data_IF_702022078809
#
_entry.id   IF_702022078809
#
_cell.length_a   1.000
_cell.length_b   1.000
_cell.length_c   1.000
_cell.angle_alpha   90.00
_cell.angle_beta   90.00
_cell.angle_gamma   90.00
#
_symmetry.space_group_name_H-M   'P 1'
#
loop_
_entity.id
_entity.type
_entity.pdbx_description
1 polymer ?
#
# COMPACT_ATOMS: atom_id res chain seq x y z
N UNK A 1 34.24 38.11 10.73
CA UNK A 1 33.55 37.21 11.69
C UNK A 1 32.98 35.70 10.65
N UNK A 2 32.68 34.64 11.39
CA UNK A 2 32.24 33.33 11.02
C UNK A 2 31.29 32.72 10.53
N UNK A 3 30.59 32.07 9.39
CA UNK A 3 29.91 31.19 9.20
C UNK A 3 30.10 30.05 8.80
N UNK A 4 29.25 29.14 8.89
CA UNK A 4 28.62 27.47 8.62
C UNK A 4 27.35 27.30 8.55
N UNK A 5 27.03 26.68 6.93
CA UNK A 5 25.62 26.41 6.74
C UNK A 5 25.58 24.79 6.84
N UNK A 6 24.85 24.24 7.35
CA UNK A 6 25.18 22.64 6.73
C UNK A 6 23.46 22.31 6.58
N UNK A 7 23.16 21.76 5.72
CA UNK A 7 22.01 20.98 5.35
C UNK A 7 21.49 19.71 6.44
N UNK A 8 20.50 19.85 6.87
CA UNK A 8 19.65 18.60 7.16
C UNK A 8 19.15 17.84 6.77
N UNK A 9 19.21 16.54 6.49
CA UNK A 9 18.50 15.51 6.25
C UNK A 9 16.48 15.48 6.23
N UNK A 10 16.38 15.02 5.49
CA UNK A 10 14.43 15.15 5.76
C UNK A 10 14.37 14.37 7.17
N UNK A 11 13.26 14.72 7.83
CA UNK A 11 12.86 14.71 8.98
C UNK A 11 14.26 14.72 10.12
N UNK A 12 14.98 15.36 10.30
CA UNK A 12 15.89 15.74 10.97
C UNK A 12 15.84 17.33 11.79
N UNK A 13 15.56 17.21 13.28
CA UNK A 13 15.98 18.23 14.23
C UNK A 13 16.65 18.75 14.45
N UNK A 14 16.96 19.63 15.02
CA UNK A 14 17.84 20.32 16.18
C UNK A 14 17.54 20.15 17.71
N UNK A 15 18.44 19.47 18.63
CA UNK A 15 18.09 19.06 20.29
C UNK A 15 18.54 19.87 20.87
N UNK A 16 19.74 20.49 20.17
CA UNK A 16 20.49 21.35 21.35
C UNK A 16 21.99 21.48 20.91
N UNK A 17 22.91 22.79 21.62
CA UNK A 17 24.20 23.60 20.61
C UNK A 17 24.89 23.43 22.14
N UNK A 18 25.74 22.57 22.46
CA UNK A 18 26.93 23.20 23.43
C UNK A 18 27.96 23.66 22.89
N UNK A 19 28.88 24.42 23.20
CA UNK A 19 29.88 24.91 23.32
C UNK A 19 31.13 25.19 24.27
N UNK A 20 32.13 23.64 23.85
CA UNK A 20 32.93 23.57 24.97
C UNK A 20 34.30 23.19 24.62
N UNK A 21 35.45 23.86 25.06
CA UNK A 21 36.72 23.72 24.78
C UNK A 21 37.19 24.47 23.16
N UNK A 22 36.04 25.42 22.82
CA UNK A 22 36.27 26.32 21.71
C UNK A 22 35.37 25.45 20.44
N UNK A 23 34.71 24.24 20.68
CA UNK A 23 34.26 23.50 20.09
C UNK A 23 32.81 23.49 20.30
N UNK A 24 32.05 23.80 18.82
CA UNK A 24 30.46 23.97 19.10
C UNK A 24 30.22 22.60 18.72
N UNK A 25 28.87 21.63 19.41
CA UNK A 25 28.60 20.42 19.04
C UNK A 25 27.31 20.98 18.97
N UNK A 26 26.52 20.60 18.08
CA UNK A 26 25.61 20.85 17.61
C UNK A 26 24.83 19.26 18.14
N UNK A 27 23.62 18.45 18.40
CA UNK A 27 22.60 17.45 18.79
C UNK A 27 21.45 17.14 18.17
N UNK A 28 21.54 16.73 17.12
CA UNK A 28 20.23 16.53 15.99
C UNK A 28 19.88 15.33 16.48
N UNK A 29 18.68 14.78 15.86
CA UNK A 29 17.94 13.93 16.26
C UNK A 29 16.55 13.75 14.96
N UNK A 30 17.00 12.39 14.66
CA UNK A 30 15.85 11.97 13.52
C UNK A 30 14.47 11.92 13.65
N UNK A 31 13.35 11.86 13.04
CA UNK A 31 12.31 12.42 13.56
C UNK A 31 11.20 11.06 12.55
N UNK A 32 10.78 10.19 13.09
CA UNK A 32 10.12 8.93 12.29
C UNK A 32 9.23 9.39 12.15
N UNK A 33 7.84 9.72 11.11
CA UNK A 33 6.78 10.09 10.60
C UNK A 33 5.63 9.19 11.04
N UNK A 34 4.84 9.56 12.00
CA UNK A 34 4.04 8.29 12.32
C UNK A 34 3.31 7.84 11.12
N UNK A 35 3.16 8.81 9.83
CA UNK A 35 2.50 8.25 8.98
C UNK A 35 3.35 7.23 7.99
N UNK A 36 4.25 6.64 8.51
CA UNK A 36 5.19 5.56 8.06
C UNK A 36 5.00 4.37 8.53
N UNK A 37 3.82 3.91 9.38
CA UNK A 37 3.03 2.42 9.84
C UNK A 37 2.55 2.31 9.49
N UNK A 38 2.69 1.20 8.81
CA UNK A 38 1.65 0.23 7.80
C UNK A 38 0.49 0.23 8.53
N UNK A 39 -1.00 0.86 8.28
CA UNK A 39 -2.07 0.53 9.10
C UNK A 39 -2.46 -1.00 8.52
N UNK A 40 -2.50 -1.96 9.16
CA UNK A 40 -3.29 -3.58 9.05
C UNK A 40 -5.04 -2.97 8.40
N UNK A 41 -5.09 -2.57 7.26
CA UNK A 41 -6.73 -3.27 7.08
C UNK A 41 -7.16 -4.07 7.06
N UNK A 42 -7.81 -4.32 7.74
CA UNK A 42 -8.80 -5.86 7.94
C UNK A 42 -9.48 -5.64 6.94
N UNK A 43 -9.35 -6.82 5.63
CA UNK A 43 -10.15 -7.00 4.79
C UNK A 43 -11.36 -7.94 5.22
N UNK A 44 -12.76 -7.17 5.23
CA UNK A 44 -13.34 -7.62 5.15
C UNK A 44 -14.20 -8.42 4.40
N UNK A 45 -14.09 -9.36 4.38
CA UNK A 45 -14.88 -10.69 3.49
C UNK A 45 -15.95 -10.21 3.57
N UNK A 46 -16.72 -9.49 2.65
CA UNK A 46 -18.39 -9.37 2.66
C UNK A 46 -19.11 -10.43 1.47
N UNK A 47 -20.29 -10.42 1.78
CA UNK A 47 -20.84 -11.81 0.93
C UNK A 47 -19.80 -12.00 -0.48
N UNK A 48 -19.73 -13.10 -1.04
CA UNK A 48 -18.98 -13.20 -2.04
C UNK A 48 -19.78 -13.17 -3.44
N UNK A 49 -19.74 -12.08 -3.99
CA UNK A 49 -20.41 -11.63 -5.12
C UNK A 49 -20.16 -13.03 -5.78
N UNK A 50 -20.94 -14.03 -6.36
CA UNK A 50 -21.31 -15.16 -6.88
C UNK A 50 -20.59 -14.58 -8.14
N UNK A 51 -19.55 -15.27 -8.77
CA UNK A 51 -18.47 -14.85 -10.22
C UNK A 51 -19.55 -15.90 -11.19
N UNK A 52 -20.58 -15.22 -11.61
CA UNK A 52 -21.43 -15.54 -12.42
C UNK A 52 -21.00 -16.18 -14.06
N UNK A 53 -20.96 -17.33 -14.05
CA UNK A 53 -20.32 -17.90 -15.10
C UNK A 53 -21.44 -18.15 -16.12
N UNK A 54 -21.86 -17.60 -16.71
CA UNK A 54 -22.55 -17.13 -17.95
C UNK A 54 -22.86 -18.34 -18.88
N UNK A 55 -23.24 -19.49 -18.52
CA UNK A 55 -24.10 -20.42 -19.05
C UNK A 55 -24.88 -20.47 -19.84
N UNK A 56 -24.02 -19.77 -21.19
CA UNK A 56 -24.93 -19.72 -22.34
C UNK A 56 -25.34 -21.55 -22.63
N UNK A 57 -26.32 -21.72 -22.52
CA UNK A 57 -27.13 -22.84 -23.28
C UNK A 57 -29.11 -22.55 -22.50
N UNK A 58 -29.76 -22.36 -23.33
CA UNK A 58 -30.27 -23.39 -24.24
C UNK A 58 -31.32 -22.05 -25.35
N UNK A 59 -31.26 -23.02 -26.49
CA UNK A 59 -32.56 -23.16 -26.96
C UNK A 59 -33.27 -23.18 -28.03
N UNK A 60 -34.19 -24.05 -28.85
CA UNK A 60 -34.84 -25.27 -29.10
C UNK A 60 -34.88 -25.39 -30.95
N UNK A 61 -34.84 -26.41 -31.06
CA UNK A 61 -36.14 -27.26 -32.18
C UNK A 61 -35.99 -28.34 -31.91
N UNK A 62 -37.24 -29.32 -31.87
CA UNK A 62 -37.18 -30.84 -31.69
C UNK A 62 -37.76 -31.44 -33.58
N UNK A 63 -37.96 -32.72 -33.35
CA UNK A 63 -37.41 -34.06 -33.93
C UNK A 63 -37.39 -34.45 -35.17
N UNK A 64 -36.47 -35.28 -35.78
CA UNK A 64 -37.09 -35.68 -36.60
C UNK A 64 -37.04 -37.36 -36.86
N UNK A 65 -37.77 -38.28 -37.50
CA UNK A 65 -38.18 -39.27 -36.44
C UNK A 65 -37.55 -40.63 -37.04
N UNK A 66 -37.84 -41.74 -36.38
CA UNK A 66 -37.08 -42.54 -36.37
C UNK A 66 -37.51 -43.63 -37.22
N UNK A 67 -36.76 -44.72 -37.82
CA UNK A 67 -37.05 -45.79 -38.41
C UNK A 67 -35.31 -46.48 -38.96
N UNK A 68 -34.94 -47.64 -38.58
CA UNK A 68 -35.01 -48.98 -37.97
C UNK A 68 -35.18 -49.48 -39.75
N UNK A 69 -34.44 -50.98 -39.71
CA UNK A 69 -33.83 -52.05 -40.83
C UNK A 69 -33.05 -51.74 -41.70
N UNK A 70 -32.04 -52.61 -42.30
CA UNK A 70 -32.10 -53.70 -41.33
C UNK A 70 -30.25 -54.12 -41.95
#
# INVERSE_FOLDING_TARGET
AFERRFALADHVEVTGADMNNGLLRISVRQIMPEALKPRRIPVQSGPQAELVTKTEAPAPANPQPTAAAA
#
